data_IF_396520524267
#
_entry.id   IF_396520524267
#
_cell.length_a   1.000
_cell.length_b   1.000
_cell.length_c   1.000
_cell.angle_alpha   90.00
_cell.angle_beta   90.00
_cell.angle_gamma   90.00
#
_symmetry.space_group_name_H-M   'P 1'
#
loop_
_entity.id
_entity.type
_entity.pdbx_description
1 polymer ?
#
# COMPACT_ATOMS: atom_id res chain seq x y z
N UNK A 1 -1.94 7.09 6.28
CA UNK A 1 -1.38 6.10 7.06
C UNK A 1 -0.65 6.04 7.83
N UNK A 2 -0.87 5.63 9.13
CA UNK A 2 0.40 5.52 9.86
C UNK A 2 1.04 4.13 9.74
N UNK A 3 2.56 4.67 9.10
CA UNK A 3 3.39 3.60 9.03
C UNK A 3 4.48 2.71 9.95
N UNK A 4 4.51 2.90 11.25
CA UNK A 4 4.96 2.44 12.13
C UNK A 4 4.27 1.40 13.11
N UNK A 5 2.66 2.03 13.20
CA UNK A 5 1.59 1.09 12.94
C UNK A 5 1.75 -0.50 12.71
N UNK A 6 2.38 -1.52 12.58
CA UNK A 6 2.40 -2.75 11.92
C UNK A 6 1.03 -3.33 12.22
N UNK A 7 -0.03 -3.11 12.79
CA UNK A 7 -1.01 -4.02 13.15
C UNK A 7 -2.31 -4.05 11.91
N UNK A 8 -2.53 -4.95 11.89
CA UNK A 8 -3.67 -5.67 10.51
C UNK A 8 -4.77 -4.92 10.66
N UNK A 9 -4.98 -4.26 9.60
CA UNK A 9 -6.13 -3.53 9.77
C UNK A 9 -7.16 -3.11 8.70
N UNK A 10 -7.90 -2.26 8.00
CA UNK A 10 -8.78 -1.88 7.58
C UNK A 10 -7.86 -0.48 6.61
N UNK A 11 -7.82 -0.68 5.51
CA UNK A 11 -7.24 0.70 4.93
C UNK A 11 -8.14 0.97 3.18
N UNK A 12 -8.16 1.97 2.98
CA UNK A 12 -8.66 2.61 1.62
C UNK A 12 -7.67 2.90 0.67
N UNK A 13 -7.55 2.52 -0.49
CA UNK A 13 -6.91 3.32 -1.79
C UNK A 13 -6.83 4.55 -1.80
N UNK A 14 -5.99 5.20 -1.62
CA UNK A 14 -6.51 6.77 -2.07
C UNK A 14 -5.76 7.21 -3.65
N UNK A 15 -4.91 6.42 -3.84
CA UNK A 15 -3.71 6.61 -4.71
C UNK A 15 -3.09 5.75 -5.21
N UNK A 16 -2.84 5.32 -6.81
CA UNK A 16 -2.47 4.16 -7.19
C UNK A 16 -1.42 4.50 -8.24
N UNK A 17 -1.22 5.73 -8.63
CA UNK A 17 -0.50 6.30 -9.34
C UNK A 17 1.12 5.77 -9.34
N UNK A 18 1.37 5.52 -10.34
CA UNK A 18 2.71 4.93 -10.68
C UNK A 18 4.30 6.19 -10.86
N UNK A 19 3.74 7.23 -10.95
CA UNK A 19 4.38 8.19 -11.15
C UNK A 19 4.92 9.58 -10.79
N UNK A 20 4.48 9.39 -9.42
CA UNK A 20 4.65 10.68 -8.27
C UNK A 20 6.63 10.70 -8.05
N UNK A 21 7.00 9.23 -8.22
CA UNK A 21 8.31 9.63 -7.78
C UNK A 21 9.25 8.08 -8.67
N UNK A 22 8.69 8.45 -9.86
CA UNK A 22 9.97 7.39 -11.22
C UNK A 22 10.52 5.85 -10.81
N UNK A 23 9.30 5.48 -9.97
CA UNK A 23 9.80 3.80 -9.73
C UNK A 23 8.53 3.59 -9.20
N UNK A 24 7.46 3.78 -9.30
CA UNK A 24 5.83 3.02 -9.38
C UNK A 24 5.93 1.43 -9.56
N UNK A 25 6.11 0.80 -8.51
CA UNK A 25 5.75 -0.85 -8.63
C UNK A 25 5.14 -1.59 -9.60
N UNK A 26 5.29 -2.72 -10.14
CA UNK A 26 4.74 -2.90 -11.47
C UNK A 26 3.51 -3.51 -11.17
N UNK A 27 2.84 -3.47 -9.98
CA UNK A 27 1.79 -3.74 -9.74
C UNK A 27 0.46 -2.66 -9.50
N UNK A 28 0.90 -1.57 -9.09
CA UNK A 28 -0.14 -0.45 -9.06
C UNK A 28 -1.32 -0.48 -9.57
N UNK A 29 -1.44 -1.06 -10.63
CA UNK A 29 -2.70 -1.29 -11.44
C UNK A 29 -3.62 -2.38 -10.98
N UNK A 30 -3.13 -3.61 -10.00
CA UNK A 30 -3.91 -4.53 -9.20
C UNK A 30 -4.75 -3.38 -8.05
N UNK A 31 -4.40 -2.41 -7.40
CA UNK A 31 -4.94 -1.40 -6.84
C UNK A 31 -5.95 -0.47 -7.34
N UNK A 32 -7.40 -0.14 -6.75
CA UNK A 32 -8.57 0.51 -7.47
C UNK A 32 -8.90 1.36 -6.25
N UNK A 33 -8.35 2.94 -6.73
CA UNK A 33 -8.63 3.85 -6.21
C UNK A 33 -10.27 4.04 -5.14
N UNK A 34 -10.19 4.31 -4.00
CA UNK A 34 -11.52 4.48 -3.08
C UNK A 34 -11.98 2.60 -2.93
N UNK A 35 -11.32 1.93 -3.09
CA UNK A 35 -11.42 0.40 -2.25
C UNK A 35 -10.57 -0.03 -1.29
N UNK A 36 -11.47 -0.61 -0.30
CA UNK A 36 -10.98 -0.83 0.50
C UNK A 36 -10.24 -2.17 0.59
N UNK A 37 -9.23 -2.51 1.44
CA UNK A 37 -8.24 -3.55 1.48
C UNK A 37 -7.73 -3.65 3.06
N UNK A 38 -6.96 -5.06 3.21
CA UNK A 38 -6.69 -5.35 4.26
C UNK A 38 -5.08 -5.56 4.32
N UNK A 39 -4.33 -4.69 5.05
CA UNK A 39 -3.54 -4.67 5.41
C UNK A 39 -2.88 -5.80 6.18
N UNK A 40 -1.56 -6.22 5.24
CA UNK A 40 -1.44 -7.67 6.67
C UNK A 40 0.34 -7.09 7.23
N UNK A 41 0.98 -6.41 6.36
CA UNK A 41 2.14 -6.30 7.12
C UNK A 41 2.86 -4.60 6.25
N UNK A 42 3.72 -4.19 7.45
CA UNK A 42 4.60 -2.55 6.21
C UNK A 42 5.99 -3.18 6.92
N UNK A 43 6.46 -2.96 5.45
CA UNK A 43 8.05 -3.04 5.69
C UNK A 43 8.55 -1.56 5.46
N UNK A 44 9.22 -0.91 6.54
CA UNK A 44 9.78 0.94 6.29
C UNK A 44 11.52 0.55 5.83
N UNK A 45 11.64 0.56 4.65
CA UNK A 45 13.47 0.94 4.49
C UNK A 45 13.65 2.08 4.48
N UNK A 46 14.98 2.52 4.23
CA UNK A 46 15.13 4.04 4.79
C UNK A 46 14.69 5.23 3.54
N UNK A 47 14.67 4.57 2.17
CA UNK A 47 14.34 5.20 0.65
C UNK A 47 12.58 5.25 0.59
N UNK A 48 12.10 3.78 1.10
CA UNK A 48 11.06 3.51 0.49
C UNK A 48 10.20 2.53 1.88
N UNK A 49 8.70 2.38 1.29
CA UNK A 49 7.73 1.21 2.52
C UNK A 49 7.35 0.98 1.50
N UNK A 50 7.48 -0.80 1.61
CA UNK A 50 6.43 -1.30 1.11
C UNK A 50 5.36 -2.26 2.25
N UNK A 51 3.83 -2.09 1.08
CA UNK A 51 3.16 -2.59 1.59
C UNK A 51 2.37 -3.84 1.89
N UNK A 52 2.18 -4.78 2.19
CA UNK A 52 1.94 -5.77 2.46
C UNK A 52 0.16 -5.72 2.12
N UNK A 53 -0.92 -6.31 1.25
CA UNK A 53 -2.17 -6.54 1.46
C UNK A 53 -2.54 -7.96 1.38
N UNK A 54 -3.38 -8.43 2.01
CA UNK A 54 -3.57 -9.93 2.62
C UNK A 54 -4.60 -10.54 0.75
N UNK A 55 -5.24 -9.09 0.27
CA UNK A 55 -5.86 -9.91 -1.21
C UNK A 55 -4.97 -10.36 -1.86
N UNK A 56 -3.51 -9.58 -1.83
CA UNK A 56 -2.23 -9.99 -2.79
C UNK A 56 -1.23 -10.76 -2.25
N UNK A 57 -1.30 -11.66 -1.61
CA UNK A 57 -0.19 -12.55 -0.75
C UNK A 57 1.05 -12.30 -1.36
N UNK A 58 1.45 -12.63 -2.52
CA UNK A 58 2.39 -12.85 -3.15
C UNK A 58 3.15 -11.14 -4.00
N UNK A 59 2.11 -10.03 -3.30
CA UNK A 59 2.55 -8.92 -4.35
C UNK A 59 3.13 -8.05 -3.31
N UNK A 60 3.76 -7.13 -3.83
CA UNK A 60 4.30 -5.66 -2.95
C UNK A 60 4.27 -4.48 -3.75
N UNK A 61 3.95 -3.91 -2.60
CA UNK A 61 3.13 -2.54 -2.92
C UNK A 61 4.38 -1.27 -2.32
N UNK A 62 4.79 -0.50 -3.42
CA UNK A 62 5.40 0.38 -3.40
C UNK A 62 5.05 1.92 -3.82
N UNK A 63 5.21 3.08 -3.18
CA UNK A 63 4.96 3.94 -3.50
C UNK A 63 3.49 4.28 -3.93
N UNK A 64 3.17 4.00 -3.38
CA UNK A 64 0.89 3.71 -2.87
C UNK A 64 0.22 4.45 -1.86
N UNK A 65 -0.99 5.10 -2.02
CA UNK A 65 -1.10 5.69 -0.75
C UNK A 65 -2.61 5.11 -0.14
N UNK A 66 -2.47 5.11 0.75
CA UNK A 66 -3.85 4.95 1.76
C UNK A 66 -4.47 5.55 3.02
N UNK A 67 -5.00 5.35 3.14
CA UNK A 67 -6.12 5.94 4.28
C UNK A 67 -6.22 4.79 4.99
N UNK A 68 -6.47 5.02 6.43
CA UNK A 68 -6.97 4.15 7.71
C UNK A 68 -8.66 4.25 7.76
N UNK A 69 -9.20 3.46 7.60
CA UNK A 69 -10.65 3.66 8.09
C UNK A 69 -10.62 3.04 9.33
N UNK A 70 -11.69 3.19 10.12
CA UNK A 70 -11.92 2.97 11.61
C UNK A 70 -12.57 1.44 11.52
#
# INVERSE_FOLDING_TARGET
MDIYNTKRRKIKCVRNDDDVWGGGGENHHLLEVGKEYTLEDIVVHSWHTIVYIKEFPDVEFNSVAFEEIE
#
